data_IF_910627900317
#
_entry.id   IF_910627900317
#
_cell.length_a   1.000
_cell.length_b   1.000
_cell.length_c   1.000
_cell.angle_alpha   90.00
_cell.angle_beta   90.00
_cell.angle_gamma   90.00
#
_symmetry.space_group_name_H-M   'P 1'
#
loop_
_entity.id
_entity.type
_entity.pdbx_description
1 polymer ?
#
# COMPACT_ATOMS: atom_id res chain seq x y z
N UNK A 1 3.98 14.96 9.08
CA UNK A 1 5.37 15.80 8.48
C UNK A 1 5.68 16.34 9.65
N UNK A 2 5.41 17.19 10.39
CA UNK A 2 6.06 17.85 11.36
C UNK A 2 6.95 17.10 12.67
N UNK A 3 6.24 16.49 13.15
CA UNK A 3 7.01 14.87 13.78
C UNK A 3 8.44 14.54 13.75
N UNK A 4 8.64 14.25 12.05
CA UNK A 4 9.51 13.62 11.38
C UNK A 4 11.04 14.65 11.43
N UNK A 5 10.81 15.58 10.92
CA UNK A 5 11.36 17.15 11.12
C UNK A 5 12.14 17.63 12.81
N UNK A 6 10.92 17.23 13.54
CA UNK A 6 11.58 17.50 14.71
C UNK A 6 12.54 16.49 14.90
N UNK A 7 12.66 15.35 15.17
CA UNK A 7 13.13 14.16 15.24
C UNK A 7 14.81 13.75 14.81
N UNK A 8 14.17 13.78 13.16
CA UNK A 8 15.37 13.66 11.78
C UNK A 8 16.72 14.80 12.46
N UNK A 9 17.86 14.70 12.43
CA UNK A 9 19.00 15.65 12.21
C UNK A 9 18.94 16.87 10.60
N UNK A 10 19.28 17.39 10.67
CA UNK A 10 19.38 18.08 9.05
C UNK A 10 20.01 17.54 8.29
N UNK A 11 19.18 17.19 7.50
CA UNK A 11 20.39 16.13 5.95
C UNK A 11 19.90 14.48 6.70
N UNK A 12 19.27 14.64 7.72
CA UNK A 12 18.70 12.65 7.48
C UNK A 12 17.31 12.84 6.65
N UNK A 13 16.87 11.06 6.51
CA UNK A 13 16.07 10.73 5.72
C UNK A 13 14.90 10.29 6.14
N UNK A 14 13.85 10.15 5.45
CA UNK A 14 12.06 9.62 5.55
C UNK A 14 12.33 8.81 4.66
N UNK A 15 12.37 7.61 4.92
CA UNK A 15 11.51 6.60 3.73
C UNK A 15 10.10 6.36 3.92
N UNK A 16 9.34 6.60 3.22
CA UNK A 16 7.72 6.05 2.99
C UNK A 16 7.49 5.28 2.02
N UNK A 17 6.82 4.37 2.28
CA UNK A 17 6.44 3.38 1.49
C UNK A 17 4.77 3.24 1.68
N UNK A 18 4.33 3.40 0.62
CA UNK A 18 2.95 3.35 0.19
C UNK A 18 2.54 2.55 -0.77
N UNK A 19 1.41 1.71 -0.42
CA UNK A 19 0.72 1.09 -1.40
C UNK A 19 0.45 1.81 -2.69
N UNK A 20 0.87 1.19 -3.91
CA UNK A 20 1.05 1.58 -5.11
C UNK A 20 -0.24 1.24 -5.69
N UNK A 21 -1.27 1.78 -7.11
CA UNK A 21 -2.24 1.82 -8.13
C UNK A 21 -3.05 0.18 -7.70
N UNK A 22 -1.65 -1.13 -8.20
CA UNK A 22 -1.73 -2.22 -8.49
C UNK A 22 -1.92 -3.35 -7.36
N UNK A 23 -1.31 -2.56 -6.15
CA UNK A 23 -1.32 -3.01 -4.75
C UNK A 23 -2.40 -4.21 -4.41
N UNK A 24 -2.45 -5.46 -4.60
CA UNK A 24 -3.23 -6.48 -4.37
C UNK A 24 -4.56 -5.92 -5.05
N UNK A 25 -3.97 -5.86 -5.96
CA UNK A 25 -5.27 -5.69 -6.91
C UNK A 25 -6.70 -6.63 -7.22
N UNK A 26 -5.70 -8.16 -7.36
CA UNK A 26 -6.16 -9.44 -7.61
C UNK A 26 -7.86 -9.47 -6.62
N UNK A 27 -7.09 -9.41 -5.35
CA UNK A 27 -8.02 -9.56 -4.08
C UNK A 27 -9.08 -8.16 -4.30
N UNK A 28 -8.65 -7.01 -4.62
CA UNK A 28 -9.63 -5.99 -4.61
C UNK A 28 -10.86 -6.29 -5.59
N UNK A 29 -10.45 -6.75 -7.10
CA UNK A 29 -11.20 -7.19 -7.81
C UNK A 29 -12.43 -8.92 -7.26
N UNK A 30 -11.86 -9.23 -6.24
CA UNK A 30 -12.83 -10.25 -5.56
C UNK A 30 -13.93 -9.69 -4.88
N UNK A 31 -13.20 -9.10 -4.13
CA UNK A 31 -14.30 -8.44 -2.86
C UNK A 31 -14.98 -6.90 -3.22
N UNK A 32 -14.69 -6.26 -4.27
CA UNK A 32 -15.63 -5.08 -4.53
C UNK A 32 -16.17 -5.51 -6.15
N UNK A 33 -17.54 -5.22 -6.05
CA UNK A 33 -18.38 -5.84 -7.39
C UNK A 33 -17.71 -4.50 -8.77
N UNK A 34 -17.08 -3.17 -8.55
CA UNK A 34 -16.33 -2.78 -9.27
C UNK A 34 -14.72 -2.21 -8.54
N UNK A 35 -13.62 -1.93 -8.94
CA UNK A 35 -12.76 -0.61 -8.86
C UNK A 35 -13.02 0.80 -9.10
N UNK A 36 -12.96 1.32 -7.90
CA UNK A 36 -12.36 2.91 -8.66
C UNK A 36 -10.98 3.34 -8.80
N UNK A 37 -11.80 3.90 -10.10
CA UNK A 37 -9.96 4.58 -10.77
C UNK A 37 -9.22 5.07 -9.15
N UNK A 38 -7.22 4.79 -9.22
CA UNK A 38 -6.69 5.03 -8.56
C UNK A 38 -7.07 6.85 -8.51
N UNK A 39 -7.12 7.57 -7.55
CA UNK A 39 -6.82 8.71 -7.35
C UNK A 39 -5.36 9.27 -7.48
N UNK A 40 -4.54 9.29 -8.75
CA UNK A 40 -3.80 10.34 -8.78
C UNK A 40 -3.02 11.43 -7.87
N UNK A 41 -3.25 11.36 -6.63
CA UNK A 41 -2.90 12.77 -6.01
C UNK A 41 -1.35 12.61 -5.63
N UNK A 42 -1.05 13.95 -6.18
CA UNK A 42 0.02 14.12 -6.63
C UNK A 42 0.39 14.68 -5.27
N UNK A 43 1.84 13.51 -4.91
CA UNK A 43 2.54 13.44 -3.33
C UNK A 43 3.56 15.03 -3.26
N UNK A 44 3.10 15.81 -2.13
CA UNK A 44 3.24 17.14 -2.17
C UNK A 44 4.51 17.08 -1.38
N UNK A 45 5.83 17.96 -1.87
CA UNK A 45 6.88 18.04 -0.89
C UNK A 45 6.05 18.42 0.31
N UNK A 46 6.61 17.56 1.70
CA UNK A 46 6.46 18.23 3.04
C UNK A 46 7.36 19.65 3.19
N UNK A 47 6.50 20.60 4.39
CA UNK A 47 6.99 21.50 4.65
C UNK A 47 8.70 20.99 5.40
N UNK A 48 9.64 21.85 5.01
CA UNK A 48 10.77 21.56 5.85
C UNK A 48 11.61 20.21 5.15
N UNK A 49 11.03 19.51 4.21
CA UNK A 49 11.41 18.24 3.38
C UNK A 49 12.37 18.79 1.65
N UNK A 50 13.19 18.43 1.39
CA UNK A 50 13.51 18.18 0.38
C UNK A 50 13.16 16.55 -0.90
N UNK A 51 12.19 16.62 -1.49
CA UNK A 51 11.88 14.62 -1.84
C UNK A 51 13.07 14.67 -2.77
N UNK A 52 13.14 13.63 -2.53
CA UNK A 52 14.50 13.17 -3.50
C UNK A 52 13.99 11.91 -4.07
N UNK A 53 14.02 11.28 -5.30
CA UNK A 53 13.33 10.23 -6.32
C UNK A 53 13.06 8.98 -5.91
N UNK A 54 11.75 9.03 -6.27
CA UNK A 54 10.68 7.88 -5.65
C UNK A 54 10.89 6.33 -7.33
N UNK A 55 10.81 5.53 -6.04
CA UNK A 55 11.09 4.35 -6.64
C UNK A 55 9.32 3.55 -6.86
N UNK A 56 9.36 2.70 -7.95
CA UNK A 56 8.08 1.60 -7.60
C UNK A 56 8.36 0.50 -7.31
N UNK A 57 8.30 -0.49 -6.45
CA UNK A 57 8.84 -1.73 -6.30
C UNK A 57 7.62 -2.39 -6.56
N UNK A 58 7.70 -3.39 -7.41
CA UNK A 58 6.93 -4.51 -7.83
C UNK A 58 7.26 -6.19 -7.93
N UNK A 59 6.35 -7.03 -7.55
CA UNK A 59 6.64 -8.43 -7.61
C UNK A 59 5.82 -8.88 -6.94
N UNK A 60 5.26 -10.31 -7.40
CA UNK A 60 4.07 -10.95 -7.41
C UNK A 60 4.48 -12.50 -6.26
N UNK A 61 3.03 -11.91 -5.64
CA UNK A 61 3.49 -12.79 -4.01
C UNK A 61 2.41 -14.24 -4.24
N UNK A 62 2.26 -15.57 -3.85
CA UNK A 62 1.75 -16.62 -3.85
C UNK A 62 1.10 -16.91 -2.85
N UNK A 63 -0.14 -17.08 -2.09
CA UNK A 63 -0.95 -17.34 -1.35
C UNK A 63 -1.54 -18.62 -1.79
N UNK A 64 -1.12 -19.93 -0.53
CA UNK A 64 -1.24 -21.36 -1.02
C UNK A 64 -2.01 -22.27 -0.12
N UNK A 65 -3.05 -21.68 0.78
CA UNK A 65 -3.79 -21.74 1.28
C UNK A 65 -5.03 -21.17 1.71
N UNK A 66 -5.73 -21.30 1.93
CA UNK A 66 -7.34 -20.48 2.58
C UNK A 66 -6.79 -19.75 3.73
N UNK A 67 -6.40 -19.78 4.81
CA UNK A 67 -5.74 -19.07 5.96
C UNK A 67 -4.83 -18.24 6.09
N UNK A 68 -4.18 -18.23 4.87
CA UNK A 68 -3.07 -16.86 4.60
C UNK A 68 -4.23 -15.76 3.84
N UNK A 69 -5.03 -16.11 2.81
CA UNK A 69 -5.95 -15.18 2.05
C UNK A 69 -6.46 -14.63 3.27
N UNK A 70 -7.17 -15.26 4.30
CA UNK A 70 -8.04 -14.78 5.48
C UNK A 70 -7.27 -13.75 6.47
N UNK A 71 -5.97 -14.32 6.59
CA UNK A 71 -5.15 -13.33 7.31
C UNK A 71 -5.02 -12.17 6.77
N UNK A 72 -4.31 -12.43 5.24
CA UNK A 72 -4.43 -10.63 4.54
C UNK A 72 -5.40 -10.11 4.58
N UNK A 73 -6.58 -10.47 4.18
CA UNK A 73 -7.64 -10.17 4.38
C UNK A 73 -7.91 -8.96 5.72
N UNK A 74 -7.60 -10.10 6.93
CA UNK A 74 -8.36 -9.45 8.39
C UNK A 74 -7.06 -8.63 8.26
N UNK A 75 -5.99 -8.38 8.32
CA UNK A 75 -4.91 -7.25 8.57
C UNK A 75 -5.15 -5.93 7.30
N UNK A 76 -6.12 -6.05 6.65
CA UNK A 76 -6.19 -4.53 5.47
C UNK A 76 -7.82 -4.29 6.09
N UNK A 77 -8.20 -3.29 5.56
CA UNK A 77 -9.09 -2.44 5.46
C UNK A 77 -9.99 -2.82 4.94
N UNK A 78 -9.64 -3.61 3.91
CA UNK A 78 -10.66 -4.25 2.82
C UNK A 78 -11.54 -5.50 3.67
N UNK A 79 -11.44 -6.08 4.75
CA UNK A 79 -12.87 -6.82 5.38
C UNK A 79 -13.93 -6.11 5.54
N UNK A 80 -13.55 -4.98 6.60
CA UNK A 80 -14.96 -4.06 6.53
C UNK A 80 -15.56 -3.46 5.51
N UNK A 81 -14.82 -3.60 4.32
CA UNK A 81 -15.23 -2.82 3.55
C UNK A 81 -15.59 -3.68 2.36
N UNK A 82 -15.27 -5.41 2.22
CA UNK A 82 -16.19 -5.80 1.23
C UNK A 82 -17.65 -6.29 1.62
N UNK A 83 -18.52 -6.65 0.43
CA UNK A 83 -20.15 -7.12 0.75
C UNK A 83 -19.60 -8.67 1.13
N UNK A 84 -20.75 -9.40 1.76
CA UNK A 84 -20.75 -10.60 2.55
C UNK A 84 -20.67 -11.34 1.03
N UNK A 85 -20.66 -11.40 -0.30
CA UNK A 85 -20.45 -12.11 -1.25
C UNK A 85 -19.22 -12.31 -1.53
N UNK A 86 -18.41 -10.91 -1.43
CA UNK A 86 -17.18 -11.18 -1.93
C UNK A 86 -16.00 -11.38 -0.59
N UNK A 87 -15.87 -11.41 0.51
CA UNK A 87 -15.48 -12.03 1.84
C UNK A 87 -16.11 -13.38 1.61
N UNK A 88 -17.30 -14.04 1.29
CA UNK A 88 -17.43 -15.44 0.85
C UNK A 88 -16.49 -16.19 -0.31
N UNK A 89 -16.56 -15.43 -1.65
CA UNK A 89 -15.61 -15.89 -2.64
C UNK A 89 -14.39 -15.62 -2.08
N UNK A 90 -13.63 -14.76 -1.39
CA UNK A 90 -11.99 -14.85 -0.96
C UNK A 90 -11.89 -16.50 -0.08
N UNK A 91 -12.82 -16.32 1.06
CA UNK A 91 -13.05 -17.59 2.02
C UNK A 91 -13.21 -18.78 1.05
N UNK A 92 -13.40 -18.61 -0.12
CA UNK A 92 -13.80 -19.98 -0.68
C UNK A 92 -12.15 -20.66 -1.66
N UNK A 93 -11.44 -19.06 -1.54
CA UNK A 93 -10.16 -19.39 -2.01
C UNK A 93 -8.98 -20.68 -1.26
N UNK A 94 -8.46 -21.17 -2.43
CA UNK A 94 -7.21 -21.58 -2.02
C UNK A 94 -5.61 -21.55 -2.29
N UNK A 95 -6.02 -21.03 -3.28
CA UNK A 95 -4.59 -20.23 -3.46
C UNK A 95 -4.86 -19.00 -4.60
N UNK A 96 -4.01 -17.81 -4.16
CA UNK A 96 -3.96 -16.75 -4.60
C UNK A 96 -3.02 -15.95 -5.30
N UNK A 97 -2.72 -16.04 -6.54
CA UNK A 97 -1.40 -15.35 -6.68
C UNK A 97 -1.61 -13.45 -6.53
N UNK A 98 -0.61 -12.87 -6.29
CA UNK A 98 -1.13 -11.20 -5.93
C UNK A 98 0.00 -10.76 -5.93
N UNK A 99 -0.15 -9.34 -6.77
CA UNK A 99 0.40 -7.81 -6.91
C UNK A 99 0.28 -7.20 -5.71
N UNK A 100 2.13 -7.13 -5.31
CA UNK A 100 3.10 -6.40 -4.60
C UNK A 100 3.14 -5.15 -5.31
N UNK A 101 2.23 -3.90 -4.96
CA UNK A 101 2.42 -2.77 -5.51
C UNK A 101 3.17 -1.89 -4.77
N UNK A 102 4.13 -1.33 -4.58
CA UNK A 102 4.66 -0.08 -3.66
C UNK A 102 5.28 0.96 -4.17
N UNK A 103 5.01 1.85 -3.78
CA UNK A 103 5.81 3.88 -4.01
C UNK A 103 6.64 3.50 -2.38
N UNK A 104 8.48 3.66 -2.56
CA UNK A 104 9.47 4.49 -1.76
C UNK A 104 9.31 5.88 -2.65
N UNK A 105 9.23 6.80 -1.49
CA UNK A 105 9.45 8.33 -1.46
C UNK A 105 10.07 8.58 0.05
N UNK A 106 11.55 8.80 -0.65
CA UNK A 106 12.46 9.45 0.00
C UNK A 106 12.95 10.95 0.24
N UNK A 107 12.42 11.31 1.85
CA UNK A 107 12.62 12.85 1.45
C UNK A 107 13.84 12.88 2.61
N UNK A 108 14.79 14.17 2.22
CA UNK A 108 15.54 14.41 3.14
C UNK A 108 15.25 15.77 4.10
N UNK A 109 15.56 15.88 5.29
CA UNK A 109 15.19 17.24 6.16
C UNK A 109 16.53 17.97 5.29
N UNK A 110 15.63 18.98 5.21
CA UNK A 110 16.32 20.69 5.04
C UNK A 110 17.60 20.68 6.15
N UNK A 111 18.78 21.45 5.81
CA UNK A 111 19.75 21.67 6.36
C UNK A 111 19.71 22.95 7.15
N UNK A 112 18.54 23.98 6.84
CA UNK A 112 18.51 24.65 7.86
C UNK A 112 18.56 25.05 9.35
#
# INVERSE_FOLDING_TARGET
YAEFARVLKPGGQLLQVDAGPDHLRELREIIYPSLKPERTAEMHTPAGFSRLPTETVRFSIELTNTGQIADLLAMTPHLYRAKAEGRAEAAALTALLLSVDVRLTCFERNRD
#
